data_IF_415876862145
#
_entry.id   IF_415876862145
#
_cell.length_a   1.000
_cell.length_b   1.000
_cell.length_c   1.000
_cell.angle_alpha   90.00
_cell.angle_beta   90.00
_cell.angle_gamma   90.00
#
_symmetry.space_group_name_H-M   'P 1'
#
loop_
_entity.id
_entity.type
_entity.pdbx_description
1 polymer ?
#
# COMPACT_ATOMS: atom_id res chain seq x y z
N UNK A 1 31.33 -15.40 46.38
CA UNK A 1 31.10 -14.00 45.76
C UNK A 1 29.38 -15.63 45.72
N UNK A 2 28.71 -16.08 46.45
CA UNK A 2 27.51 -15.27 46.61
C UNK A 2 26.23 -15.06 45.45
N UNK A 3 25.49 -16.60 45.26
CA UNK A 3 24.39 -15.82 45.09
C UNK A 3 23.63 -14.77 43.89
N UNK A 4 22.89 -15.23 42.96
CA UNK A 4 21.87 -14.99 42.78
C UNK A 4 20.92 -16.06 42.04
N UNK A 5 20.40 -17.01 42.34
CA UNK A 5 19.29 -17.86 41.51
C UNK A 5 17.83 -16.42 41.01
N UNK A 6 16.99 -17.58 40.28
CA UNK A 6 15.65 -17.43 39.46
C UNK A 6 15.13 -16.36 38.21
N UNK A 7 15.16 -16.88 36.94
CA UNK A 7 13.75 -16.95 36.82
C UNK A 7 13.57 -17.62 35.57
N UNK A 8 13.56 -19.18 35.91
CA UNK A 8 12.67 -19.92 35.17
C UNK A 8 10.78 -19.44 35.00
N UNK A 9 10.25 -19.18 34.18
CA UNK A 9 8.77 -19.68 33.46
C UNK A 9 8.79 -19.73 32.05
N UNK A 10 8.92 -21.02 31.91
CA UNK A 10 7.93 -22.01 31.34
C UNK A 10 6.78 -20.94 30.61
N UNK A 11 7.34 -20.90 29.24
CA UNK A 11 6.05 -20.81 28.07
C UNK A 11 5.72 -21.84 27.67
N UNK A 12 5.04 -22.68 28.09
CA UNK A 12 3.93 -23.52 27.84
C UNK A 12 2.70 -22.68 27.21
N UNK A 13 2.56 -22.71 25.77
CA UNK A 13 1.47 -22.08 25.02
C UNK A 13 0.44 -23.89 24.69
N UNK A 14 -0.19 -23.99 25.46
CA UNK A 14 -1.33 -24.93 25.68
C UNK A 14 -2.23 -23.92 25.13
N UNK A 15 -2.15 -24.11 23.50
CA UNK A 15 -3.68 -23.40 22.55
C UNK A 15 -4.44 -24.57 22.95
N UNK A 16 -5.41 -24.61 23.80
CA UNK A 16 -6.12 -25.34 23.24
C UNK A 16 -7.64 -24.45 23.30
N UNK A 17 -8.73 -25.18 21.91
CA UNK A 17 -9.76 -24.49 21.66
C UNK A 17 -9.97 -23.34 21.58
N UNK A 18 -10.81 -22.57 20.28
CA UNK A 18 -12.20 -22.66 19.98
C UNK A 18 -12.61 -21.18 19.51
N UNK A 19 -11.37 -20.85 18.50
CA UNK A 19 -11.89 -19.83 17.81
C UNK A 19 -11.78 -19.60 16.20
N UNK A 20 -12.58 -20.40 15.15
CA UNK A 20 -12.33 -20.78 13.63
C UNK A 20 -12.67 -18.95 13.36
N UNK A 21 -11.40 -18.09 13.10
CA UNK A 21 -11.60 -17.55 12.72
C UNK A 21 -12.10 -17.29 10.98
N UNK A 22 -13.31 -17.20 10.33
CA UNK A 22 -13.44 -17.45 9.18
C UNK A 22 -12.54 -16.23 8.37
N UNK A 23 -12.15 -16.48 8.00
CA UNK A 23 -11.06 -15.46 6.93
C UNK A 23 -12.15 -15.42 5.79
N UNK A 24 -12.92 -14.50 5.71
CA UNK A 24 -13.60 -14.62 4.63
C UNK A 24 -12.88 -14.33 3.21
N UNK A 25 -13.54 -14.48 2.01
CA UNK A 25 -13.04 -14.19 1.06
C UNK A 25 -12.77 -13.02 0.65
N UNK A 26 -11.59 -12.19 0.53
CA UNK A 26 -11.50 -11.09 0.39
C UNK A 26 -11.38 -10.84 -0.91
N UNK A 27 -11.45 -11.30 -1.75
CA UNK A 27 -11.37 -11.73 -3.15
C UNK A 27 -13.04 -10.72 -4.00
N UNK A 28 -13.74 -10.82 -3.32
CA UNK A 28 -14.84 -10.57 -4.08
C UNK A 28 -15.57 -8.39 -3.69
N UNK A 29 -14.76 -7.72 -2.54
CA UNK A 29 -14.87 -6.36 -2.32
C UNK A 29 -14.04 -5.41 -3.71
N UNK A 30 -14.31 -5.20 -4.73
CA UNK A 30 -14.37 -4.05 -5.54
C UNK A 30 -15.27 -3.49 -4.95
N UNK A 31 -15.02 -2.30 -4.80
CA UNK A 31 -16.41 -1.28 -3.61
C UNK A 31 -17.53 -1.69 -3.52
N UNK A 32 -17.67 -1.55 -2.44
CA UNK A 32 -18.91 -1.57 -1.23
C UNK A 32 -18.91 -0.67 -0.08
N UNK A 33 -19.47 0.64 0.00
CA UNK A 33 -19.87 0.93 0.92
C UNK A 33 -20.53 0.33 1.98
N UNK A 34 -19.66 0.88 3.74
CA UNK A 34 -20.03 0.58 4.87
C UNK A 34 -19.57 1.09 5.68
N UNK A 35 -20.18 2.76 6.06
CA UNK A 35 -21.12 2.84 6.87
C UNK A 35 -20.48 3.11 7.93
N UNK A 36 -19.54 3.64 8.51
CA UNK A 36 -19.25 3.82 9.82
C UNK A 36 -20.48 5.18 10.04
N UNK A 37 -21.45 4.91 11.26
CA UNK A 37 -22.55 5.65 11.80
C UNK A 37 -21.51 6.09 12.70
N UNK A 38 -21.51 7.76 12.55
CA UNK A 38 -21.18 8.65 13.72
C UNK A 38 -22.56 9.40 13.99
N UNK A 39 -23.44 9.49 14.18
CA UNK A 39 -24.23 10.63 14.94
C UNK A 39 -23.58 11.61 15.32
N UNK A 40 -23.46 13.01 14.80
CA UNK A 40 -22.78 13.88 15.32
C UNK A 40 -22.85 15.24 14.42
N UNK A 41 -23.60 16.13 14.18
CA UNK A 41 -24.27 17.53 13.37
C UNK A 41 -23.29 18.12 12.87
N UNK A 42 -23.81 18.44 11.77
CA UNK A 42 -23.61 19.79 11.13
C UNK A 42 -22.30 20.77 10.69
N UNK A 43 -21.94 20.51 9.39
CA UNK A 43 -21.87 21.75 8.67
C UNK A 43 -19.84 21.72 8.59
N UNK A 44 -20.23 21.70 7.06
CA UNK A 44 -19.61 22.38 6.07
C UNK A 44 -20.02 22.30 4.71
N UNK A 45 -21.14 23.02 3.98
CA UNK A 45 -21.58 23.00 2.42
C UNK A 45 -20.12 23.20 1.53
N UNK A 46 -19.18 22.76 1.43
CA UNK A 46 -18.31 23.17 0.13
C UNK A 46 -18.89 22.97 -1.19
N UNK A 47 -19.60 24.03 -1.43
CA UNK A 47 -19.80 24.34 -2.79
C UNK A 47 -18.40 23.40 -3.51
N UNK A 48 -18.76 22.22 -4.25
CA UNK A 48 -17.82 22.36 -5.13
C UNK A 48 -18.32 23.06 -6.35
N UNK A 49 -17.40 23.89 -7.00
CA UNK A 49 -17.65 24.41 -8.07
C UNK A 49 -17.42 23.76 -9.35
N UNK A 50 -18.35 23.38 -10.45
CA UNK A 50 -18.50 22.66 -11.74
C UNK A 50 -17.56 23.03 -12.22
N UNK A 51 -16.07 23.20 -12.26
CA UNK A 51 -15.10 24.07 -13.55
C UNK A 51 -13.54 23.17 -12.26
N UNK A 52 -13.25 22.00 -12.68
CA UNK A 52 -11.78 21.53 -12.95
C UNK A 52 -11.57 20.22 -13.99
N UNK A 53 -12.83 20.87 -15.19
CA UNK A 53 -12.54 19.77 -16.33
C UNK A 53 -11.13 20.36 -17.28
N UNK A 54 -9.92 20.65 -16.21
CA UNK A 54 -8.59 20.96 -16.81
C UNK A 54 -7.46 20.31 -15.27
N UNK A 55 -7.80 19.99 -15.13
CA UNK A 55 -6.63 19.33 -14.31
C UNK A 55 -5.89 18.58 -15.06
N UNK A 56 -5.18 18.66 -16.13
CA UNK A 56 -4.41 17.65 -17.14
C UNK A 56 -3.61 16.88 -16.48
N UNK A 57 -3.36 15.74 -16.40
CA UNK A 57 -2.01 15.07 -16.67
C UNK A 57 -2.02 15.26 -14.79
N UNK A 58 -1.19 15.88 -14.27
CA UNK A 58 -0.81 15.89 -13.35
C UNK A 58 -1.66 15.67 -12.04
N UNK A 59 -3.57 15.90 -11.94
CA UNK A 59 -4.14 15.96 -11.06
C UNK A 59 -4.31 14.47 -10.77
N UNK A 60 -4.66 13.73 -11.94
CA UNK A 60 -5.06 12.23 -11.51
C UNK A 60 -3.80 11.67 -10.61
N UNK A 61 -2.42 12.57 -11.46
CA UNK A 61 -1.24 11.85 -10.34
C UNK A 61 -0.63 11.90 -9.41
N UNK A 62 -1.39 12.89 -8.85
CA UNK A 62 -1.39 13.36 -7.57
C UNK A 62 -2.34 12.53 -6.78
N UNK A 63 -3.72 12.51 -6.89
CA UNK A 63 -4.54 11.85 -6.55
C UNK A 63 -4.03 10.20 -6.23
N UNK A 64 -3.39 9.97 -7.25
CA UNK A 64 -3.23 8.19 -7.00
C UNK A 64 -2.07 8.45 -5.55
N UNK A 65 -1.05 9.31 -6.16
CA UNK A 65 0.20 9.62 -4.53
C UNK A 65 -0.33 9.85 -3.43
N UNK A 66 -1.17 10.82 -2.87
CA UNK A 66 -1.81 11.00 -1.93
C UNK A 66 -2.75 10.02 -1.16
N UNK A 67 -3.37 8.84 -2.24
CA UNK A 67 -3.50 7.48 -1.61
C UNK A 67 -2.56 6.56 -1.71
N UNK A 68 -1.93 6.58 -2.04
CA UNK A 68 -0.66 6.02 -1.59
C UNK A 68 0.57 5.90 -0.41
N UNK A 69 0.10 7.33 0.00
CA UNK A 69 0.59 8.16 0.99
C UNK A 69 -0.24 7.38 2.46
N UNK A 70 -1.96 7.72 1.70
CA UNK A 70 -2.83 6.84 3.45
C UNK A 70 -2.62 5.82 3.21
N UNK A 71 -2.17 4.62 2.43
CA UNK A 71 -2.58 3.60 2.47
C UNK A 71 -1.33 2.79 3.19
N UNK A 72 0.06 3.11 2.92
CA UNK A 72 1.52 3.05 3.38
C UNK A 72 1.42 3.72 4.90
N UNK A 73 0.54 5.10 5.22
CA UNK A 73 0.23 4.93 7.19
C UNK A 73 -0.56 4.21 7.80
N UNK A 74 -1.54 3.45 7.33
CA UNK A 74 -2.14 2.32 7.09
C UNK A 74 -1.52 0.86 7.36
N UNK A 75 -0.83 0.71 6.30
CA UNK A 75 0.58 -0.18 6.76
C UNK A 75 1.17 -0.29 8.20
N UNK A 76 1.54 1.03 8.37
CA UNK A 76 2.54 1.81 9.75
C UNK A 76 1.65 1.08 11.08
N UNK A 77 0.61 1.33 11.04
CA UNK A 77 -0.79 1.63 12.18
C UNK A 77 -1.03 -0.29 12.36
N UNK A 78 -1.41 -0.98 11.23
CA UNK A 78 -1.50 -2.27 10.94
C UNK A 78 -0.24 -3.14 11.89
N UNK A 79 1.15 -2.78 11.24
CA UNK A 79 2.43 -3.04 12.22
C UNK A 79 2.53 -3.06 13.49
N UNK A 80 2.14 -1.64 13.95
CA UNK A 80 2.07 -1.44 15.43
C UNK A 80 1.27 -1.82 16.14
N UNK A 81 -0.16 -2.37 15.32
CA UNK A 81 -0.75 -3.26 16.07
C UNK A 81 -0.25 -5.04 16.23
N UNK A 82 0.61 -5.71 15.34
CA UNK A 82 0.99 -6.71 15.54
C UNK A 82 0.41 -7.68 14.13
N UNK A 83 -0.41 -6.93 13.40
CA UNK A 83 -1.03 -7.53 12.15
C UNK A 83 0.05 -7.10 10.96
N UNK A 84 1.30 -8.42 10.68
CA UNK A 84 2.30 -7.86 9.89
C UNK A 84 1.34 -8.29 8.64
N UNK A 85 -0.09 -9.13 8.31
CA UNK A 85 -0.07 -9.71 7.12
C UNK A 85 -1.13 -8.48 6.62
N UNK A 86 -1.88 -7.83 7.33
CA UNK A 86 -2.47 -6.37 6.66
C UNK A 86 -1.52 -5.79 6.60
N UNK A 87 -0.17 -5.36 7.30
CA UNK A 87 0.56 -4.50 7.35
C UNK A 87 0.97 -4.73 5.56
N UNK A 88 1.96 -5.49 5.47
CA UNK A 88 2.02 -6.02 4.75
C UNK A 88 1.54 -5.90 2.79
N UNK A 89 -0.36 -5.90 2.87
CA UNK A 89 -0.71 -6.26 2.01
C UNK A 89 -1.04 -4.45 1.77
N UNK A 90 -1.26 -3.77 3.49
CA UNK A 90 -1.26 -2.00 2.30
C UNK A 90 -0.30 -1.67 2.37
N UNK A 91 0.89 -1.76 2.14
CA UNK A 91 1.99 -1.42 1.92
C UNK A 91 2.22 -1.74 0.30
N UNK A 92 1.86 -2.96 -0.02
CA UNK A 92 1.81 -3.55 -1.07
C UNK A 92 0.75 -3.02 -2.14
N UNK A 93 -0.34 -2.18 -2.08
CA UNK A 93 -1.47 -1.70 -2.66
C UNK A 93 -1.00 0.05 -2.60
N UNK A 94 -0.23 0.47 -1.66
CA UNK A 94 0.62 1.76 -1.17
C UNK A 94 1.14 1.84 -2.91
N UNK A 95 2.16 0.64 -2.81
CA UNK A 95 3.24 1.02 -4.20
C UNK A 95 2.22 0.86 -5.74
N UNK A 96 1.05 -0.23 -5.42
CA UNK A 96 0.22 -0.14 -6.94
C UNK A 96 -0.22 1.15 -6.96
N UNK A 97 -0.24 2.09 -6.18
CA UNK A 97 -0.78 3.40 -6.11
C UNK A 97 0.14 4.42 -6.73
N UNK A 98 1.17 4.39 -6.25
CA UNK A 98 1.95 4.96 -6.63
C UNK A 98 3.13 4.59 -7.93
N UNK A 99 2.57 3.41 -8.33
CA UNK A 99 2.79 2.80 -9.61
C UNK A 99 1.78 3.61 -10.47
N UNK A 100 0.39 3.56 -10.37
CA UNK A 100 -0.25 4.04 -11.48
C UNK A 100 -0.43 5.57 -11.06
N UNK A 101 0.25 6.15 -10.02
CA UNK A 101 0.71 8.04 -10.73
C UNK A 101 1.90 7.86 -11.68
N UNK A 102 3.04 7.40 -11.73
CA UNK A 102 3.89 7.31 -12.70
C UNK A 102 3.57 6.72 -13.73
N UNK A 103 2.36 5.94 -14.21
CA UNK A 103 2.01 5.49 -14.93
C UNK A 103 0.95 6.72 -15.68
N UNK A 104 0.48 7.22 -15.16
CA UNK A 104 -0.84 8.28 -14.99
C UNK A 104 0.18 9.44 -15.76
N UNK A 105 1.25 10.23 -15.22
CA UNK A 105 2.21 11.12 -15.72
C UNK A 105 2.40 10.97 -16.91
N UNK A 106 3.17 9.56 -17.04
CA UNK A 106 3.63 9.08 -18.44
C UNK A 106 2.86 8.96 -19.86
N UNK A 107 3.96 9.04 -20.80
CA UNK A 107 3.06 8.77 -22.19
C UNK A 107 2.34 7.15 -22.72
N UNK A 108 2.36 6.52 -21.17
CA UNK A 108 1.92 5.17 -21.00
C UNK A 108 0.50 5.32 -21.39
N UNK A 109 0.00 6.33 -20.61
CA UNK A 109 -1.60 6.71 -20.09
C UNK A 109 -2.43 6.54 -20.80
N UNK A 110 -2.33 7.08 -21.80
CA UNK A 110 -3.08 7.27 -23.45
C UNK A 110 -2.59 6.17 -24.51
N UNK A 111 -2.06 4.82 -24.14
CA UNK A 111 -1.77 3.99 -25.04
C UNK A 111 -2.89 3.17 -25.20
N UNK A 112 -3.11 2.57 -26.60
CA UNK A 112 -4.60 2.30 -26.93
C UNK A 112 -3.90 0.56 -26.60
N UNK A 113 -2.99 0.13 -26.43
CA UNK A 113 -2.81 -1.05 -26.02
C UNK A 113 -1.75 -1.12 -24.63
N UNK A 114 -2.43 -1.24 -23.32
CA UNK A 114 -1.89 -1.76 -22.16
C UNK A 114 -1.49 -3.00 -21.72
N UNK A 115 -0.72 -3.30 -20.84
CA UNK A 115 -1.31 -4.63 -20.00
C UNK A 115 -2.30 -4.32 -18.97
N UNK A 116 -2.69 -5.25 -18.36
CA UNK A 116 -3.15 -5.59 -17.11
C UNK A 116 -2.81 -5.37 -16.29
N UNK A 117 -1.60 -5.99 -15.60
CA UNK A 117 -0.79 -5.67 -14.92
C UNK A 117 0.03 -4.16 -14.52
N UNK A 118 -0.14 -3.56 -13.61
CA UNK A 118 0.75 -2.08 -13.36
C UNK A 118 1.89 -2.24 -13.61
N UNK A 119 2.45 -3.71 -13.16
CA UNK A 119 3.88 -3.03 -13.26
C UNK A 119 4.26 -3.86 -14.60
N UNK A 120 3.73 -4.65 -15.22
CA UNK A 120 4.28 -4.30 -16.83
C UNK A 120 3.65 -2.83 -17.55
N UNK A 121 2.80 -2.36 -16.94
CA UNK A 121 2.83 -0.80 -17.58
C UNK A 121 3.73 0.07 -17.07
N UNK A 122 4.44 -0.11 -15.75
CA UNK A 122 5.65 0.80 -15.23
C UNK A 122 6.42 0.45 -16.11
N UNK A 123 7.20 -0.64 -16.65
CA UNK A 123 7.80 -1.61 -17.83
C UNK A 123 8.42 -0.50 -18.64
N UNK A 124 6.94 -0.20 -19.08
CA UNK A 124 7.01 0.39 -20.44
C UNK A 124 7.69 1.76 -20.30
N UNK A 125 7.28 2.39 -19.16
CA UNK A 125 7.95 3.79 -19.63
C UNK A 125 9.47 4.07 -19.60
N UNK A 126 10.11 3.23 -19.42
CA UNK A 126 11.78 3.39 -19.38
C UNK A 126 12.84 2.58 -18.47
N UNK A 127 14.07 2.99 -18.59
CA UNK A 127 14.61 2.08 -17.73
C UNK A 127 14.59 2.16 -16.17
N UNK A 128 13.91 3.36 -15.43
CA UNK A 128 13.61 3.40 -14.13
C UNK A 128 12.12 3.18 -13.90
N UNK A 129 11.61 2.66 -14.92
CA UNK A 129 10.14 1.80 -14.87
C UNK A 129 10.50 0.63 -14.25
N UNK A 130 11.55 0.15 -15.17
CA UNK A 130 12.08 -1.29 -15.06
C UNK A 130 12.72 -1.69 -13.66
N UNK A 131 13.55 -0.45 -13.49
CA UNK A 131 13.88 -0.64 -11.90
C UNK A 131 12.88 -0.86 -11.16
N UNK A 132 12.35 0.19 -10.81
CA UNK A 132 10.91 0.13 -9.52
C UNK A 132 10.24 -1.49 -9.73
N UNK A 133 9.53 -1.80 -10.63
CA UNK A 133 8.80 -2.98 -11.41
C UNK A 133 9.66 -4.24 -11.05
N UNK A 134 10.87 -4.39 -10.87
CA UNK A 134 11.42 -5.30 -10.75
C UNK A 134 12.00 -5.64 -9.30
N UNK A 135 12.15 -4.51 -8.44
CA UNK A 135 12.23 -4.23 -6.95
C UNK A 135 10.62 -4.69 -6.37
N UNK A 136 9.41 -3.91 -6.67
CA UNK A 136 8.59 -4.54 -6.32
C UNK A 136 7.79 -6.09 -6.55
N UNK A 137 8.21 -6.74 -7.83
CA UNK A 137 7.66 -7.81 -8.20
C UNK A 137 8.32 -9.08 -7.28
N UNK A 138 9.60 -8.81 -6.72
CA UNK A 138 9.96 -10.07 -5.57
C UNK A 138 8.82 -9.78 -4.53
N UNK A 139 7.96 -8.75 -3.79
CA UNK A 139 6.79 -9.04 -2.74
C UNK A 139 5.54 -9.71 -3.37
N UNK A 140 5.35 -9.70 -4.62
CA UNK A 140 4.04 -10.16 -5.43
C UNK A 140 3.75 -11.61 -4.99
N UNK A 141 5.04 -12.59 -4.83
CA UNK A 141 4.58 -13.64 -4.31
C UNK A 141 4.27 -14.45 -2.97
N UNK A 142 5.09 -12.97 -2.14
CA UNK A 142 5.21 -13.47 -0.65
C UNK A 142 3.69 -12.55 -0.12
N UNK A 143 3.16 -12.03 -1.02
CA UNK A 143 1.72 -11.11 -0.82
C UNK A 143 1.01 -12.10 -1.34
N UNK A 144 0.87 -12.95 -2.26
CA UNK A 144 -0.02 -14.14 -2.88
C UNK A 144 0.02 -15.21 -1.57
N UNK A 145 1.02 -15.46 -0.87
CA UNK A 145 1.05 -16.65 0.20
C UNK A 145 0.28 -16.15 1.28
N UNK A 146 0.53 -14.89 1.66
CA UNK A 146 0.24 -14.61 2.83
C UNK A 146 -1.53 -14.33 2.87
N UNK A 147 -2.12 -13.24 1.55
CA UNK A 147 -3.39 -13.12 1.13
C UNK A 147 -4.16 -14.58 1.05
N UNK A 148 -3.69 -15.82 0.67
CA UNK A 148 -4.28 -16.88 0.62
C UNK A 148 -3.82 -17.94 2.00
N UNK A 149 -3.63 -17.43 2.85
CA UNK A 149 -3.65 -18.13 4.03
C UNK A 149 -2.54 -19.22 4.27
N UNK A 150 -1.47 -19.10 3.51
CA UNK A 150 -0.78 -20.32 3.09
C UNK A 150 0.84 -20.20 4.05
N UNK A 151 1.18 -18.61 4.15
CA UNK A 151 2.46 -18.35 4.93
C UNK A 151 1.46 -16.97 5.90
N UNK A 152 0.86 -17.24 7.14
CA UNK A 152 0.34 -16.46 8.23
C UNK A 152 1.28 -15.63 8.67
N UNK A 153 2.56 -16.07 9.18
CA UNK A 153 3.62 -15.01 9.65
C UNK A 153 4.68 -15.13 8.85
N UNK A 154 4.13 -13.70 8.30
CA UNK A 154 5.31 -13.00 7.50
C UNK A 154 5.64 -11.86 8.57
N UNK A 155 7.08 -11.94 8.42
CA UNK A 155 8.26 -11.19 9.59
C UNK A 155 7.92 -9.98 9.44
N UNK A 156 8.18 -9.11 10.36
CA UNK A 156 8.21 -7.51 10.53
C UNK A 156 9.08 -7.04 9.35
N UNK A 157 10.35 -7.47 9.51
CA UNK A 157 11.64 -7.47 8.51
C UNK A 157 10.92 -7.36 7.10
N UNK A 158 9.98 -8.32 6.91
CA UNK A 158 9.64 -7.85 5.68
C UNK A 158 8.53 -6.73 4.88
N UNK A 159 7.76 -6.63 6.06
CA UNK A 159 6.83 -5.39 5.92
C UNK A 159 7.62 -4.52 5.92
N UNK A 160 8.76 -4.29 6.88
CA UNK A 160 9.46 -3.04 7.05
C UNK A 160 10.31 -2.62 5.75
N UNK A 161 10.66 -3.87 4.93
CA UNK A 161 11.64 -3.78 3.95
C UNK A 161 10.51 -2.86 2.98
N UNK A 162 9.27 -3.77 2.44
CA UNK A 162 8.35 -3.15 1.78
C UNK A 162 7.85 -1.80 1.77
N UNK A 163 7.84 -1.06 3.54
CA UNK A 163 7.03 0.01 3.62
C UNK A 163 8.31 1.16 2.92
N UNK A 164 9.26 0.88 3.31
CA UNK A 164 10.75 1.38 2.79
C UNK A 164 10.88 1.73 1.52
N UNK A 165 10.74 0.57 0.75
CA UNK A 165 11.05 0.29 -0.48
C UNK A 165 9.61 1.45 -1.42
N UNK A 166 7.98 1.75 -0.59
CA UNK A 166 7.34 2.27 -0.87
C UNK A 166 7.77 3.69 -0.90
N UNK A 167 7.99 4.23 0.47
CA UNK A 167 8.35 5.49 1.01
C UNK A 167 9.90 6.08 -0.19
N UNK A 168 10.76 4.97 -0.20
CA UNK A 168 12.00 5.38 -1.52
C UNK A 168 11.26 5.71 -3.07
N UNK A 169 10.08 4.85 -3.56
CA UNK A 169 9.12 5.22 -4.51
C UNK A 169 8.78 6.51 -4.49
N UNK A 170 7.49 6.74 -3.57
CA UNK A 170 6.81 7.78 -3.29
C UNK A 170 7.86 8.88 -3.40
N UNK A 171 8.73 9.18 -2.71
CA UNK A 171 9.87 10.32 -2.41
C UNK A 171 10.70 10.47 -3.97
N UNK A 172 11.00 9.49 -4.50
CA UNK A 172 11.66 9.80 -5.85
C UNK A 172 10.59 10.19 -6.93
N UNK A 173 9.20 9.87 -6.96
CA UNK A 173 8.59 10.25 -7.83
C UNK A 173 8.14 11.89 -7.07
N UNK A 174 8.13 12.58 -6.46
CA UNK A 174 7.36 13.64 -5.70
C UNK A 174 9.26 14.57 -5.78
N UNK A 175 10.03 13.59 -6.14
CA UNK A 175 11.65 14.44 -6.74
C UNK A 175 11.49 14.59 -8.01
N UNK A 176 10.78 14.08 -8.75
CA UNK A 176 10.30 13.78 -10.29
C UNK A 176 9.38 15.56 -10.36
N UNK A 177 8.52 15.54 -9.87
CA UNK A 177 7.33 16.47 -9.93
C UNK A 177 7.85 17.57 -9.23
N UNK A 178 8.84 18.12 -8.70
CA UNK A 178 9.07 19.50 -7.99
C UNK A 178 9.81 19.54 -9.56
N UNK A 179 10.73 19.15 -9.69
CA UNK A 179 11.83 19.36 -10.69
C UNK A 179 10.85 19.85 -12.64
N UNK A 180 9.39 19.09 -12.73
CA UNK A 180 8.54 19.59 -13.59
C UNK A 180 8.05 20.89 -13.96
N UNK A 181 7.94 21.15 -12.36
CA UNK A 181 7.25 22.26 -12.14
C UNK A 181 7.91 24.15 -12.07
N UNK A 182 8.95 23.73 -11.92
CA UNK A 182 10.11 25.04 -12.05
C UNK A 182 10.67 25.10 -13.35
N UNK A 183 10.16 24.25 -14.39
CA UNK A 183 10.78 24.36 -15.93
C UNK A 183 9.61 25.04 -16.99
N UNK A 184 8.41 25.16 -16.10
CA UNK A 184 6.78 25.90 -16.26
C UNK A 184 6.93 27.50 -15.95
#
# INVERSE_FOLDING_TARGET
MVALNIFTTNFEQTFHNGGRMSFRCWNCFLWSTQSFKMEGDMVMSVIISATTRFAGKSGRGHDFLAKAELMLNESRKWEAQGDNASALEYAYRAGLRAAGAMVACSRIASRKRKSSNVWDQLRMIGPEGIQWADRFQKFSRTRSRVVNGIDPGVSVEVVHRLQLLVDEFIDYLLAGESLGQEAA
#
